data_IF_202422633904
#
_entry.id   IF_202422633904
#
_cell.length_a   1.000
_cell.length_b   1.000
_cell.length_c   1.000
_cell.angle_alpha   90.00
_cell.angle_beta   90.00
_cell.angle_gamma   90.00
#
_symmetry.space_group_name_H-M   'P 1'
#
loop_
_entity.id
_entity.type
_entity.pdbx_description
1 polymer ?
#
# COMPACT_ATOMS: atom_id res chain seq x y z
N UNK A 1 -7.34 -46.10 30.76
CA UNK A 1 -7.22 -44.60 31.08
C UNK A 1 -6.79 -44.62 29.66
N UNK A 2 -7.87 -43.39 28.93
CA UNK A 2 -6.81 -42.54 27.70
C UNK A 2 -6.05 -41.62 28.44
N UNK A 3 -5.05 -41.30 28.09
CA UNK A 3 -4.32 -40.10 28.29
C UNK A 3 -4.82 -38.77 27.79
N UNK A 4 -5.67 -37.71 28.82
CA UNK A 4 -6.11 -36.76 28.06
C UNK A 4 -5.18 -35.96 27.38
N UNK A 5 -5.68 -35.82 26.22
CA UNK A 5 -4.54 -34.93 24.79
C UNK A 5 -4.73 -33.66 25.63
N UNK A 6 -4.15 -32.84 26.28
CA UNK A 6 -4.02 -31.72 26.71
C UNK A 6 -3.87 -30.33 25.43
N UNK A 7 -5.23 -29.74 25.29
CA UNK A 7 -5.11 -29.31 23.93
C UNK A 7 -4.06 -27.74 24.71
N UNK A 8 -3.46 -27.41 24.19
CA UNK A 8 -2.42 -25.77 24.51
C UNK A 8 -3.34 -25.30 23.86
N UNK A 9 -3.84 -24.24 24.81
CA UNK A 9 -4.77 -23.35 24.88
C UNK A 9 -3.20 -22.03 24.10
N UNK A 10 -4.36 -21.05 23.86
CA UNK A 10 -3.14 -19.85 22.97
C UNK A 10 -2.59 -19.40 24.33
N UNK A 11 -2.44 -18.75 25.65
CA UNK A 11 -1.84 -18.67 26.41
C UNK A 11 -0.58 -19.73 26.86
N UNK A 12 -0.76 -20.95 26.76
CA UNK A 12 0.13 -21.95 27.24
C UNK A 12 0.99 -21.90 25.55
N UNK A 13 0.71 -21.54 24.38
CA UNK A 13 1.19 -21.63 23.26
C UNK A 13 2.44 -20.69 23.57
N UNK A 14 1.70 -19.59 23.62
CA UNK A 14 2.96 -17.93 23.69
C UNK A 14 4.03 -18.16 24.82
N UNK A 15 3.42 -19.13 25.53
CA UNK A 15 4.32 -19.09 27.20
C UNK A 15 5.16 -20.14 27.09
N UNK A 16 5.13 -21.48 26.02
CA UNK A 16 5.61 -22.38 26.29
C UNK A 16 7.26 -21.56 25.13
N UNK A 17 6.34 -20.73 23.68
CA UNK A 17 7.46 -20.52 22.81
C UNK A 17 8.56 -19.49 23.55
N UNK A 18 8.30 -18.61 24.48
CA UNK A 18 8.90 -17.25 25.14
C UNK A 18 9.50 -18.12 25.98
N UNK A 19 9.16 -19.31 26.42
CA UNK A 19 10.47 -19.88 27.69
C UNK A 19 11.56 -21.10 26.67
N UNK A 20 11.25 -21.49 26.04
CA UNK A 20 11.96 -22.31 25.20
C UNK A 20 12.73 -21.71 23.86
N UNK A 21 12.15 -21.00 23.48
CA UNK A 21 12.71 -20.97 21.69
C UNK A 21 14.78 -20.46 21.84
N UNK A 22 14.58 -19.45 22.74
CA UNK A 22 15.87 -19.16 22.83
C UNK A 22 17.16 -20.39 23.16
N UNK A 23 16.17 -21.68 24.47
CA UNK A 23 16.88 -22.61 24.25
C UNK A 23 16.91 -23.51 23.31
N UNK A 24 16.01 -24.00 22.44
CA UNK A 24 15.81 -24.81 21.69
C UNK A 24 16.28 -24.00 19.92
N UNK A 25 17.18 -23.03 19.90
CA UNK A 25 17.60 -22.66 19.11
C UNK A 25 19.15 -22.85 18.92
N UNK A 26 19.57 -23.38 19.50
CA UNK A 26 21.12 -23.87 19.71
C UNK A 26 20.87 -25.74 19.53
N UNK A 27 19.39 -25.88 19.03
CA UNK A 27 19.04 -27.38 18.59
C UNK A 27 19.33 -26.97 17.34
N UNK A 28 19.38 -28.58 16.21
CA UNK A 28 19.12 -28.48 14.95
C UNK A 28 17.36 -28.47 15.01
N UNK A 29 17.47 -27.00 13.45
CA UNK A 29 15.71 -26.72 13.03
C UNK A 29 14.91 -27.79 12.54
N UNK A 30 14.94 -28.95 12.10
CA UNK A 30 14.91 -29.86 11.16
C UNK A 30 14.21 -30.81 12.43
N UNK A 31 12.45 -30.88 12.79
CA UNK A 31 12.13 -31.80 13.49
C UNK A 31 12.33 -31.15 15.05
N UNK A 32 12.76 -30.06 15.60
CA UNK A 32 12.39 -29.40 16.48
C UNK A 32 10.99 -29.19 16.93
N UNK A 33 10.40 -29.55 17.92
CA UNK A 33 9.23 -29.29 18.45
C UNK A 33 8.71 -28.14 18.59
N UNK A 34 9.08 -27.05 18.68
CA UNK A 34 9.23 -25.10 19.41
C UNK A 34 8.83 -25.20 17.34
N UNK A 35 9.99 -25.55 16.22
CA UNK A 35 9.80 -24.96 15.23
C UNK A 35 8.80 -25.50 14.44
N UNK A 36 8.23 -27.10 15.07
CA UNK A 36 7.06 -27.32 14.70
C UNK A 36 5.61 -27.09 15.06
N UNK A 37 5.63 -26.21 16.45
CA UNK A 37 4.13 -25.38 16.86
C UNK A 37 4.39 -24.12 16.24
N UNK A 38 5.42 -23.68 16.17
CA UNK A 38 5.08 -22.46 15.01
C UNK A 38 4.44 -22.68 13.83
N UNK A 39 5.02 -23.81 12.93
CA UNK A 39 4.96 -23.72 11.98
C UNK A 39 3.04 -24.03 12.26
N UNK A 40 2.35 -24.51 12.42
CA UNK A 40 1.26 -25.36 13.25
C UNK A 40 0.10 -23.94 12.99
N UNK A 41 1.26 -22.70 13.30
CA UNK A 41 0.47 -21.17 14.03
C UNK A 41 -0.89 -21.91 14.98
N UNK A 42 -1.70 -21.20 14.70
CA UNK A 42 -2.84 -21.08 15.63
C UNK A 42 -4.08 -22.75 15.08
N UNK A 43 -3.75 -23.36 14.60
CA UNK A 43 -4.61 -24.53 14.05
C UNK A 43 -4.33 -25.39 15.45
N UNK A 44 -5.85 -25.54 15.78
CA UNK A 44 -6.38 -26.76 17.30
C UNK A 44 -6.04 -25.70 18.63
N UNK A 45 -5.80 -24.41 18.48
CA UNK A 45 -5.17 -23.36 19.47
C UNK A 45 -6.96 -23.06 19.54
N UNK A 46 -7.15 -22.05 18.96
CA UNK A 46 -8.23 -21.54 18.70
C UNK A 46 -9.41 -22.00 18.16
N UNK A 47 -11.00 -21.82 18.11
CA UNK A 47 -12.07 -22.10 18.01
C UNK A 47 -12.06 -21.84 16.21
N UNK A 48 -12.28 -22.91 15.60
CA UNK A 48 -12.67 -22.52 14.15
C UNK A 48 -13.54 -21.62 13.71
N UNK A 49 -14.40 -21.00 14.74
CA UNK A 49 -15.30 -20.24 14.30
C UNK A 49 -15.37 -19.08 14.23
N UNK A 50 -13.82 -18.45 15.13
CA UNK A 50 -13.05 -17.61 15.02
C UNK A 50 -11.87 -17.15 13.68
N UNK A 51 -11.68 -18.43 13.27
CA UNK A 51 -10.70 -18.07 12.10
C UNK A 51 -11.54 -18.49 11.25
N UNK A 52 -12.79 -18.14 10.87
CA UNK A 52 -13.67 -18.33 10.01
C UNK A 52 -13.64 -17.77 8.55
N UNK A 53 -14.51 -18.54 7.25
CA UNK A 53 -14.32 -17.57 5.49
C UNK A 53 -12.79 -17.74 5.51
N UNK A 54 -12.24 -16.73 4.86
CA UNK A 54 -10.92 -16.66 3.88
C UNK A 54 -9.45 -16.74 5.12
N UNK A 55 -10.22 -16.52 6.47
CA UNK A 55 -8.74 -16.50 7.42
C UNK A 55 -8.49 -18.29 7.35
N UNK A 56 -6.62 -17.47 7.08
CA UNK A 56 -5.59 -19.02 7.71
C UNK A 56 -4.93 -18.32 8.54
N UNK A 57 -4.16 -19.74 9.10
CA UNK A 57 -3.05 -19.42 10.41
C UNK A 57 -1.86 -20.04 9.95
N UNK A 58 -0.65 -19.90 9.93
CA UNK A 58 0.42 -20.44 9.81
C UNK A 58 1.76 -19.42 10.72
N UNK A 59 2.79 -20.02 10.70
CA UNK A 59 3.81 -19.68 11.74
C UNK A 59 5.10 -19.99 10.58
N UNK A 60 6.21 -19.24 11.26
CA UNK A 60 7.76 -19.83 10.98
C UNK A 60 8.65 -19.09 12.44
N UNK A 61 9.28 -20.23 12.87
CA UNK A 61 10.81 -19.82 13.43
C UNK A 61 12.22 -20.04 12.28
N UNK A 62 11.75 -19.62 11.14
CA UNK A 62 12.83 -19.86 10.23
C UNK A 62 12.97 -20.81 9.10
N UNK A 63 13.18 -21.13 7.85
CA UNK A 63 13.57 -21.71 6.95
C UNK A 63 14.71 -22.57 7.03
N UNK A 64 15.22 -23.67 7.81
CA UNK A 64 16.47 -24.21 7.62
C UNK A 64 17.58 -23.75 8.55
N UNK A 65 17.34 -22.53 9.00
CA UNK A 65 18.00 -21.74 9.89
C UNK A 65 16.97 -20.92 10.85
N UNK A 66 16.93 -21.06 12.18
CA UNK A 66 16.26 -19.85 13.54
C UNK A 66 16.15 -18.74 12.73
N UNK A 67 14.88 -17.95 12.66
CA UNK A 67 14.83 -16.79 12.70
C UNK A 67 14.87 -15.96 13.75
N UNK A 68 15.65 -14.81 13.35
CA UNK A 68 15.54 -13.58 14.81
C UNK A 68 14.49 -13.27 15.47
N UNK A 69 13.31 -13.13 14.73
CA UNK A 69 12.28 -12.89 14.95
C UNK A 69 11.10 -14.23 14.46
N UNK A 70 11.00 -15.21 15.21
CA UNK A 70 10.11 -16.22 15.07
C UNK A 70 8.67 -15.22 14.75
N UNK A 71 7.27 -16.08 14.39
CA UNK A 71 5.85 -15.19 14.40
C UNK A 71 5.30 -16.57 14.54
N UNK A 72 3.61 -16.26 14.53
CA UNK A 72 2.57 -16.99 14.22
C UNK A 72 1.54 -15.76 13.31
N UNK A 73 0.96 -16.12 11.97
CA UNK A 73 0.61 -15.38 11.82
C UNK A 73 -1.01 -15.76 11.36
N UNK A 74 -1.50 -15.00 10.97
CA UNK A 74 -3.45 -15.06 10.13
C UNK A 74 -3.52 -14.20 9.42
N UNK A 75 -3.64 -15.10 7.97
CA UNK A 75 -3.64 -13.79 6.68
C UNK A 75 -4.93 -14.61 6.32
N UNK A 76 -5.44 -14.06 5.32
CA UNK A 76 -6.37 -13.65 4.48
C UNK A 76 -6.46 -14.28 2.89
N UNK A 77 -7.12 -15.28 2.39
CA UNK A 77 -6.84 -15.91 1.19
C UNK A 77 -6.83 -15.04 0.18
N UNK A 78 -8.08 -14.18 0.44
CA UNK A 78 -7.98 -12.98 -0.67
C UNK A 78 -6.76 -12.04 -1.05
N UNK A 79 -6.17 -11.72 0.02
CA UNK A 79 -5.38 -10.55 0.31
C UNK A 79 -4.17 -11.33 -0.14
N UNK A 80 -3.71 -12.17 0.64
CA UNK A 80 -2.75 -13.48 0.72
C UNK A 80 -2.51 -14.16 1.76
N UNK A 81 -1.96 -14.93 1.66
CA UNK A 81 -1.63 -15.93 2.51
C UNK A 81 -0.20 -16.07 2.86
N UNK A 82 0.96 -15.58 2.39
CA UNK A 82 1.92 -15.17 2.48
C UNK A 82 2.83 -13.83 3.45
N UNK A 83 3.45 -14.09 4.75
CA UNK A 83 4.06 -13.11 5.53
C UNK A 83 5.41 -12.23 4.67
N UNK A 84 5.50 -12.25 3.17
CA UNK A 84 6.44 -11.71 2.44
C UNK A 84 5.38 -10.55 1.95
N UNK A 85 3.82 -10.18 1.64
CA UNK A 85 3.34 -9.51 1.13
C UNK A 85 1.97 -9.71 1.82
N UNK A 86 1.21 -8.33 1.69
CA UNK A 86 -0.07 -7.93 1.82
C UNK A 86 0.01 -7.93 3.44
N UNK A 87 -1.59 -7.29 3.98
CA UNK A 87 -1.89 -7.06 5.19
C UNK A 87 -2.28 -8.48 5.97
N UNK A 88 -1.82 -8.42 7.41
CA UNK A 88 -2.53 -9.84 8.17
C UNK A 88 -2.05 -9.10 9.57
N UNK A 89 -2.74 -10.54 10.46
CA UNK A 89 -2.69 -10.42 12.03
C UNK A 89 -1.57 -11.32 12.00
N UNK A 90 -0.83 -10.58 13.15
CA UNK A 90 0.80 -11.52 13.66
C UNK A 90 0.98 -11.44 15.12
N UNK A 91 1.63 -12.70 15.40
CA UNK A 91 2.28 -12.96 16.55
C UNK A 91 3.32 -12.57 16.39
N UNK A 92 4.21 -11.35 16.65
CA UNK A 92 5.93 -11.08 16.28
C UNK A 92 6.50 -11.39 17.80
N UNK A 93 7.58 -12.40 18.01
CA UNK A 93 8.08 -12.32 19.07
C UNK A 93 9.51 -11.50 19.16
N UNK A 94 9.98 -11.34 20.52
CA UNK A 94 10.85 -9.96 20.64
C UNK A 94 12.47 -11.05 20.35
N UNK A 95 13.60 -10.89 19.27
CA UNK A 95 14.39 -11.31 19.61
C UNK A 95 15.05 -12.01 20.75
N UNK A 96 14.38 -11.28 22.02
CA UNK A 96 14.91 -11.77 23.30
C UNK A 96 14.45 -12.92 23.59
N UNK A 97 12.71 -13.15 23.15
CA UNK A 97 11.56 -13.58 23.51
C UNK A 97 10.93 -13.12 24.86
N UNK A 98 11.24 -12.31 25.18
CA UNK A 98 10.67 -10.93 26.68
C UNK A 98 9.71 -10.54 26.52
N UNK A 99 9.13 -10.23 24.63
CA UNK A 99 7.69 -9.94 24.38
C UNK A 99 7.59 -10.23 23.11
N UNK A 100 5.95 -10.24 23.15
CA UNK A 100 5.04 -10.96 22.26
C UNK A 100 4.39 -9.88 21.96
N UNK A 101 4.16 -9.49 20.51
CA UNK A 101 3.18 -8.63 20.01
C UNK A 101 1.65 -8.95 19.15
N UNK A 102 0.73 -8.74 19.67
CA UNK A 102 -0.75 -9.07 18.38
C UNK A 102 -0.15 -7.56 17.43
N UNK A 103 0.19 -8.00 16.45
CA UNK A 103 0.17 -6.61 15.90
C UNK A 103 -0.75 -7.10 14.27
N UNK A 104 -1.67 -5.92 14.29
CA UNK A 104 -1.71 -5.70 12.27
C UNK A 104 -0.69 -5.17 12.15
N UNK A 105 -0.06 -6.24 10.70
CA UNK A 105 1.08 -5.51 10.38
C UNK A 105 1.09 -5.74 8.53
N UNK A 106 1.87 -5.76 8.00
CA UNK A 106 2.58 -6.09 6.84
C UNK A 106 3.87 -6.42 6.01
N UNK A 107 3.41 -6.73 4.71
CA UNK A 107 4.58 -7.78 4.70
C UNK A 107 5.83 -7.17 3.90
N UNK A 108 7.16 -6.61 4.74
CA UNK A 108 7.84 -5.61 5.15
C UNK A 108 8.96 -6.07 3.16
N UNK A 109 8.78 -7.26 3.20
CA UNK A 109 9.61 -8.08 1.45
C UNK A 109 9.08 -7.72 0.11
N UNK A 110 7.93 -7.43 0.63
CA UNK A 110 6.73 -6.75 -0.51
C UNK A 110 7.55 -5.05 -0.81
N UNK A 111 7.42 -4.32 0.30
CA UNK A 111 8.34 -2.83 0.08
C UNK A 111 9.69 -2.94 -0.44
N UNK A 112 10.16 -3.84 0.52
CA UNK A 112 11.88 -3.89 0.07
C UNK A 112 12.32 -4.54 -1.42
N UNK A 113 10.89 -4.99 -1.98
CA UNK A 113 11.37 -5.78 -3.35
C UNK A 113 10.89 -5.03 -4.59
N UNK A 114 9.86 -3.52 -3.82
CA UNK A 114 9.19 -2.85 -4.84
C UNK A 114 10.13 -1.17 -4.92
N UNK A 115 10.10 -0.82 -3.24
CA UNK A 115 10.97 0.66 -3.38
C UNK A 115 11.91 0.84 -2.76
N UNK A 116 12.81 -0.30 -2.89
CA UNK A 116 14.24 -0.43 -2.27
C UNK A 116 14.73 0.28 -0.89
N UNK A 117 15.71 1.12 -1.05
CA UNK A 117 16.20 2.06 -0.32
C UNK A 117 15.08 2.70 0.32
N UNK A 118 13.89 3.22 -0.20
CA UNK A 118 12.98 3.79 -0.09
C UNK A 118 11.70 2.92 1.28
N UNK A 119 11.85 1.51 1.55
CA UNK A 119 10.97 0.60 1.74
C UNK A 119 10.73 0.74 3.22
N UNK A 120 11.58 1.26 3.66
CA UNK A 120 11.19 1.44 5.44
C UNK A 120 10.36 2.54 5.50
N UNK A 121 10.71 3.85 4.27
CA UNK A 121 9.76 5.02 4.32
C UNK A 121 8.50 4.51 3.95
N UNK A 122 7.89 4.04 2.54
CA UNK A 122 6.93 3.43 2.76
C UNK A 122 6.09 2.56 3.20
N UNK A 123 6.82 1.98 3.69
CA UNK A 123 5.42 0.95 4.74
C UNK A 123 5.38 1.54 6.00
N UNK A 124 5.71 2.87 6.32
CA UNK A 124 5.92 3.36 7.35
C UNK A 124 4.49 4.35 7.22
N UNK A 125 4.52 5.04 6.11
CA UNK A 125 3.44 6.06 5.13
C UNK A 125 2.33 4.74 5.19
N UNK A 126 2.28 3.97 4.70
CA UNK A 126 1.43 3.06 4.42
C UNK A 126 0.60 2.27 5.89
N UNK A 127 1.25 2.55 6.94
CA UNK A 127 1.20 2.25 8.32
C UNK A 127 -0.04 3.34 9.30
N UNK A 128 1.02 4.72 8.69
CA UNK A 128 0.09 5.98 9.41
C UNK A 128 -1.06 6.29 8.31
N UNK A 129 -1.28 5.99 7.16
CA UNK A 129 -2.62 6.25 6.26
C UNK A 129 -3.62 5.54 7.39
N UNK A 130 -3.22 4.29 7.55
CA UNK A 130 -4.51 3.28 8.31
C UNK A 130 -4.43 3.36 9.71
N UNK A 131 -3.70 4.28 10.82
CA UNK A 131 -3.59 4.42 11.78
C UNK A 131 -4.67 5.76 11.80
N UNK A 132 -4.44 6.48 10.83
CA UNK A 132 -5.64 8.08 10.72
C UNK A 132 -6.74 7.10 10.00
N UNK A 133 -7.06 6.41 9.63
CA UNK A 133 -8.67 5.91 9.55
C UNK A 133 -9.15 4.78 10.21
N UNK A 134 -8.43 3.99 11.04
CA UNK A 134 -8.71 3.28 12.10
C UNK A 134 -9.65 3.57 13.04
N UNK A 135 -10.96 3.34 13.05
CA UNK A 135 -11.84 3.75 14.04
C UNK A 135 -12.20 2.08 15.22
N UNK A 136 -11.76 1.66 14.96
CA UNK A 136 -12.42 0.01 15.79
C UNK A 136 -11.35 -0.74 16.88
N UNK A 137 -10.27 0.70 17.30
CA UNK A 137 -9.26 0.17 18.17
C UNK A 137 -9.65 0.18 19.69
N UNK A 138 -9.22 -0.52 20.49
CA UNK A 138 -9.48 -0.70 21.86
C UNK A 138 -8.17 0.23 22.81
N UNK A 139 -8.74 0.06 23.96
CA UNK A 139 -7.40 0.71 24.92
C UNK A 139 -6.17 0.03 24.79
N UNK A 140 -6.40 -0.91 24.80
CA UNK A 140 -5.12 -1.97 24.98
C UNK A 140 -3.91 -2.16 23.63
N UNK A 141 -4.82 -1.17 22.42
CA UNK A 141 -4.11 -1.19 21.42
C UNK A 141 -3.61 0.25 21.01
N UNK A 142 -2.10 0.09 20.16
CA UNK A 142 -0.99 1.54 20.00
C UNK A 142 -0.45 1.32 18.89
N UNK A 143 -0.73 1.96 18.09
CA UNK A 143 0.30 2.76 17.02
C UNK A 143 1.65 2.74 16.79
N UNK A 144 1.96 2.69 18.28
CA UNK A 144 3.88 2.76 18.30
C UNK A 144 4.22 1.46 17.22
N UNK A 145 5.58 2.12 16.98
CA UNK A 145 6.49 1.21 16.38
C UNK A 145 6.82 -0.37 17.35
N UNK A 146 6.83 -1.21 16.90
CA UNK A 146 7.56 -2.28 17.98
C UNK A 146 8.91 -2.19 18.40
N UNK A 147 9.02 -3.00 19.41
CA UNK A 147 10.66 -3.39 19.86
C UNK A 147 10.57 -4.58 20.25
N UNK A 148 11.12 -5.05 19.18
CA UNK A 148 11.65 -6.50 18.30
C UNK A 148 12.81 -6.77 18.59
N UNK A 149 13.60 -5.80 18.40
CA UNK A 149 15.27 -6.04 18.60
C UNK A 149 15.81 -5.41 19.87
N UNK A 150 15.22 -5.17 20.68
CA UNK A 150 15.64 -3.72 21.80
C UNK A 150 17.27 -3.20 21.03
N UNK A 151 17.25 -2.51 19.94
CA UNK A 151 17.77 -1.98 19.31
C UNK A 151 18.94 -2.26 18.59
N UNK A 152 19.52 -3.97 19.05
CA UNK A 152 20.05 -4.43 18.53
C UNK A 152 20.39 -4.73 17.16
N UNK A 153 21.30 -4.45 16.53
CA UNK A 153 21.37 -4.92 14.58
C UNK A 153 22.02 -6.23 14.44
N UNK A 154 20.80 -6.87 14.07
CA UNK A 154 21.16 -7.72 13.11
C UNK A 154 21.10 -7.87 11.67
N UNK A 155 21.97 -8.97 10.93
CA UNK A 155 22.59 -9.02 9.34
C UNK A 155 21.31 -8.93 8.42
N UNK A 156 20.47 -8.21 9.21
CA UNK A 156 19.06 -8.58 7.99
C UNK A 156 18.48 -7.21 8.94
N UNK A 157 17.43 -6.63 7.51
CA UNK A 157 16.20 -5.18 7.74
C UNK A 157 15.43 -5.73 8.29
N UNK A 158 14.71 -6.75 7.87
CA UNK A 158 13.57 -7.47 8.20
C UNK A 158 12.96 -7.36 9.50
N UNK A 159 13.73 -7.50 11.06
CA UNK A 159 13.21 -7.02 12.34
C UNK A 159 12.40 -5.53 12.01
N UNK A 160 13.60 -4.77 11.41
CA UNK A 160 12.63 -3.25 10.83
C UNK A 160 11.99 -3.01 10.50
N UNK A 161 11.57 -3.75 9.60
CA UNK A 161 10.58 -3.83 8.66
C UNK A 161 9.03 -3.70 9.50
N UNK A 162 9.32 -5.13 10.33
CA UNK A 162 8.40 -5.14 11.16
C UNK A 162 7.97 -4.36 11.89
N UNK A 163 8.80 -3.86 12.54
CA UNK A 163 8.82 -2.69 13.82
C UNK A 163 8.01 -1.60 13.13
N UNK A 164 8.48 -0.85 12.36
CA UNK A 164 7.79 0.29 11.35
C UNK A 164 6.59 -0.07 10.41
N UNK A 165 6.68 -1.16 10.47
CA UNK A 165 5.35 -1.55 9.34
C UNK A 165 4.04 -2.32 10.21
N UNK A 166 4.12 -2.07 11.51
CA UNK A 166 3.11 -1.63 12.47
C UNK A 166 2.27 -0.87 12.40
N UNK A 167 0.86 -1.67 12.29
CA UNK A 167 -0.61 -0.57 11.89
C UNK A 167 -0.65 -0.37 13.52
N UNK A 168 -0.98 -1.08 14.15
CA UNK A 168 -1.99 -1.63 15.59
C UNK A 168 -1.25 -2.84 15.93
N UNK A 169 -1.00 -2.35 17.60
CA UNK A 169 -0.56 -3.54 18.06
C UNK A 169 -0.71 -3.76 19.78
N UNK A 170 -0.85 -4.69 20.38
CA UNK A 170 -1.09 -5.43 21.17
C UNK A 170 0.31 -5.74 21.85
N UNK A 171 1.29 -5.36 23.10
CA UNK A 171 2.41 -6.17 23.53
C UNK A 171 1.59 -7.04 24.66
N UNK A 172 2.15 -8.14 24.95
CA UNK A 172 2.40 -8.72 25.80
C UNK A 172 4.06 -9.05 26.43
N UNK A 173 4.14 -8.94 27.43
CA UNK A 173 5.40 -9.21 28.41
C UNK A 173 4.97 -10.50 28.76
N UNK A 174 6.85 -10.83 28.79
CA UNK A 174 7.10 -12.66 29.29
C UNK A 174 6.25 -12.77 31.13
N UNK A 175 6.80 -11.90 31.57
CA UNK A 175 6.20 -11.55 32.94
C UNK A 175 5.02 -11.49 33.31
N UNK A 176 4.04 -10.92 32.34
CA UNK A 176 2.74 -10.05 32.72
C UNK A 176 1.65 -11.07 31.72
N UNK A 177 2.12 -12.23 31.09
CA UNK A 177 1.12 -12.74 29.71
C UNK A 177 -0.51 -13.00 30.32
N UNK A 178 -1.04 -12.05 29.62
CA UNK A 178 -2.60 -12.65 30.17
C UNK A 178 -3.36 -13.68 30.48
N UNK A 179 -4.60 -14.24 30.97
CA UNK A 179 -5.03 -15.09 30.84
C UNK A 179 -5.50 -15.52 29.54
N UNK A 180 -6.01 -16.82 28.93
CA UNK A 180 -6.03 -17.46 27.41
C UNK A 180 -7.47 -16.29 27.64
N UNK A 181 -8.51 -15.77 28.10
CA UNK A 181 -9.79 -15.23 27.75
C UNK A 181 -9.43 -14.11 27.48
N UNK A 182 -8.54 -12.87 27.89
CA UNK A 182 -7.81 -11.90 27.71
C UNK A 182 -7.39 -12.05 26.09
N UNK A 183 -6.23 -13.11 25.82
CA UNK A 183 -5.85 -13.59 24.80
C UNK A 183 -6.89 -13.57 23.69
N UNK A 184 -7.81 -14.17 24.05
CA UNK A 184 -8.97 -14.75 23.23
C UNK A 184 -9.78 -13.73 22.32
N UNK A 185 -9.89 -12.21 23.64
CA UNK A 185 -10.82 -11.10 23.20
C UNK A 185 -10.08 -10.10 22.58
N UNK A 186 -8.51 -10.18 22.93
CA UNK A 186 -7.96 -9.33 22.27
C UNK A 186 -7.26 -9.64 20.73
N UNK A 187 -7.77 -10.77 19.88
CA UNK A 187 -7.61 -11.70 18.85
C UNK A 187 -8.96 -11.07 18.35
N UNK A 188 -10.22 -11.44 18.73
CA UNK A 188 -11.19 -10.76 18.27
C UNK A 188 -11.31 -9.52 17.82
N UNK A 189 -10.91 -8.70 18.98
CA UNK A 189 -10.54 -7.25 18.30
C UNK A 189 -9.74 -7.04 17.39
N UNK A 190 -8.26 -7.17 17.93
CA UNK A 190 -7.65 -7.13 15.83
C UNK A 190 -8.00 -7.91 14.85
N UNK A 191 -9.40 -8.89 14.80
CA UNK A 191 -9.79 -9.68 13.67
C UNK A 191 -10.97 -8.52 12.99
N UNK A 192 -11.68 -7.67 14.27
CA UNK A 192 -12.35 -6.44 13.46
C UNK A 192 -11.58 -5.40 12.69
N UNK A 193 -10.69 -4.92 14.00
CA UNK A 193 -9.86 -4.05 13.47
C UNK A 193 -9.00 -4.12 12.23
N UNK A 194 -8.70 -5.33 11.55
CA UNK A 194 -8.63 -5.97 10.06
C UNK A 194 -9.54 -6.22 9.33
N UNK A 195 -10.80 -6.00 10.01
CA UNK A 195 -11.77 -6.40 8.44
C UNK A 195 -12.11 -4.88 8.67
N UNK A 196 -11.59 -3.73 9.15
CA UNK A 196 -12.36 -2.91 9.19
C UNK A 196 -10.83 -2.09 7.60
N UNK A 197 -9.79 -2.50 8.29
CA UNK A 197 -8.55 -2.31 6.99
C UNK A 197 -9.32 -2.98 5.72
N UNK A 198 -9.31 -3.85 5.69
CA UNK A 198 -10.20 -4.59 4.65
C UNK A 198 -11.28 -4.18 3.63
N UNK A 199 -11.99 -3.43 4.80
CA UNK A 199 -12.97 -2.07 3.27
C UNK A 199 -12.47 -1.22 3.25
N UNK A 200 -10.92 -0.75 3.41
CA UNK A 200 -10.52 0.66 3.24
C UNK A 200 -10.05 0.29 1.92
N UNK A 201 -8.93 -0.65 1.70
CA UNK A 201 -8.42 -1.64 0.46
C UNK A 201 -9.27 -0.91 -1.22
N UNK A 202 -8.62 -0.37 -1.97
CA UNK A 202 -9.53 -0.54 -3.41
C UNK A 202 -9.81 -2.11 -3.73
N UNK A 203 -8.66 -2.85 -4.14
CA UNK A 203 -9.16 -4.46 -4.41
C UNK A 203 -8.42 -5.04 -3.53
N UNK A 204 -9.37 -5.89 -2.78
CA UNK A 204 -9.04 -7.03 -1.69
C UNK A 204 -8.09 -8.00 -2.37
N UNK A 205 -7.93 -7.90 -3.77
CA UNK A 205 -7.05 -9.30 -4.99
C UNK A 205 -6.22 -8.37 -4.92
N UNK A 206 -5.67 -7.43 -5.15
CA UNK A 206 -4.66 -6.66 -5.74
C UNK A 206 -4.22 -5.95 -4.45
N UNK A 207 -3.72 -6.23 -3.21
CA UNK A 207 -3.47 -5.31 -2.32
C UNK A 207 -2.29 -3.73 -2.58
N UNK A 208 -1.51 -5.21 -3.43
CA UNK A 208 -0.39 -3.63 -4.16
C UNK A 208 -0.75 -2.30 -5.01
N UNK A 209 -1.98 -2.09 -5.64
CA UNK A 209 -2.79 -1.45 -5.62
C UNK A 209 -3.58 -0.51 -4.88
N UNK A 210 -3.72 -1.11 -3.77
CA UNK A 210 -4.49 -0.07 -2.76
C UNK A 210 -3.25 0.15 -1.88
N UNK A 211 -2.16 -0.17 -1.83
CA UNK A 211 -0.82 0.13 -1.37
C UNK A 211 -0.51 1.35 -2.46
N UNK A 212 -0.10 1.09 -3.72
CA UNK A 212 0.52 2.30 -4.45
C UNK A 212 -0.91 3.48 -3.98
N UNK A 213 -2.17 3.64 -4.30
CA UNK A 213 -3.09 4.33 -4.04
C UNK A 213 -2.92 4.83 -2.63
N UNK A 214 -2.95 4.75 -1.64
CA UNK A 214 -2.76 5.01 -0.06
C UNK A 214 -1.50 6.30 0.13
N UNK A 215 -0.53 5.51 -0.74
CA UNK A 215 0.86 6.14 -0.57
C UNK A 215 0.64 7.54 -1.60
N UNK A 216 -0.14 7.50 -2.67
CA UNK A 216 -0.74 8.33 -3.55
C UNK A 216 -1.68 9.71 -2.72
N UNK A 217 -2.58 8.54 -1.98
CA UNK A 217 -3.69 9.05 -1.22
C UNK A 217 -3.69 10.53 0.10
N UNK A 218 -2.18 10.62 0.12
CA UNK A 218 -1.94 11.29 1.43
C UNK A 218 -1.58 12.78 0.84
N UNK A 219 -2.14 13.24 -0.53
CA UNK A 219 -2.37 14.48 -0.54
C UNK A 219 -4.12 14.99 -0.97
N UNK A 220 -4.52 13.92 -0.34
CA UNK A 220 -5.99 14.10 -0.20
C UNK A 220 -6.95 14.00 -1.66
N UNK A 221 -8.50 13.35 -1.00
CA UNK A 221 -10.06 13.99 -1.05
C UNK A 221 -10.93 14.33 -2.14
N UNK A 222 -11.60 12.92 -2.70
CA UNK A 222 -12.58 12.92 -3.92
C UNK A 222 -14.43 13.57 -4.34
N UNK A 223 -14.78 13.43 -5.02
CA UNK A 223 -15.97 13.58 -5.96
C UNK A 223 -16.75 12.34 -6.57
N UNK A 224 -16.33 11.27 -6.25
CA UNK A 224 -16.95 10.18 -6.39
C UNK A 224 -16.82 8.64 -5.30
N UNK A 225 -18.21 8.47 -5.24
CA UNK A 225 -18.12 7.37 -4.03
C UNK A 225 -17.34 6.50 -3.96
N UNK A 226 -17.11 5.74 -2.94
CA UNK A 226 -15.90 4.68 -2.39
C UNK A 226 -16.15 3.38 -3.85
N UNK A 227 -17.38 2.84 -3.63
CA UNK A 227 -17.65 1.90 -4.72
C UNK A 227 -17.74 2.77 -6.21
N UNK A 228 -18.15 3.41 -6.30
CA UNK A 228 -17.78 3.90 -7.85
C UNK A 228 -16.23 3.91 -8.17
N UNK A 229 -15.28 4.38 -7.24
CA UNK A 229 -13.67 4.10 -7.40
C UNK A 229 -13.59 2.67 -7.23
N UNK A 230 -14.19 1.64 -6.49
CA UNK A 230 -13.80 0.34 -6.46
C UNK A 230 -13.84 -0.13 -8.41
N UNK A 231 -14.90 0.44 -8.76
CA UNK A 231 -15.93 -0.07 -10.05
C UNK A 231 -14.97 0.43 -11.08
N UNK A 232 -13.98 1.66 -10.90
CA UNK A 232 -13.44 2.04 -11.81
C UNK A 232 -12.16 1.31 -11.77
N UNK A 233 -11.60 1.23 -10.50
CA UNK A 233 -10.36 0.59 -10.66
C UNK A 233 -10.42 -0.84 -11.36
N UNK A 234 -11.41 -1.43 -11.26
CA UNK A 234 -11.90 -3.06 -11.73
C UNK A 234 -11.45 -3.03 -13.66
N UNK A 235 -11.91 -1.93 -13.81
CA UNK A 235 -12.10 -1.05 -15.52
C UNK A 235 -10.72 -0.86 -16.20
N UNK A 236 -9.82 -0.11 -15.59
CA UNK A 236 -8.80 0.21 -16.14
C UNK A 236 -8.23 -0.24 -16.92
N UNK A 237 -7.98 -1.78 -16.40
CA UNK A 237 -6.72 -2.59 -17.83
C UNK A 237 -7.39 -2.68 -18.66
N UNK A 238 -8.72 -2.88 -18.69
CA UNK A 238 -9.58 -3.00 -20.57
C UNK A 238 -9.60 -1.31 -20.83
N UNK A 239 -9.92 -0.37 -20.32
CA UNK A 239 -10.50 0.42 -20.64
C UNK A 239 -9.71 0.58 -21.80
N UNK A 240 -10.27 2.04 -22.58
CA UNK A 240 -10.08 2.44 -24.24
C UNK A 240 -9.95 3.71 -24.41
N UNK A 241 -8.35 3.94 -24.59
CA UNK A 241 -8.91 5.85 -24.63
C UNK A 241 -8.97 5.98 -25.84
N UNK A 242 -9.48 7.19 -26.22
CA UNK A 242 -9.52 7.91 -27.65
C UNK A 242 -9.25 9.41 -27.43
N UNK A 243 -8.45 9.65 -28.12
CA UNK A 243 -7.68 11.29 -28.50
C UNK A 243 -8.53 11.73 -29.51
N UNK A 244 -9.08 13.08 -29.12
CA UNK A 244 -9.83 14.39 -29.09
C UNK A 244 -9.26 14.85 -29.65
N UNK A 245 -9.29 15.82 -31.03
CA UNK A 245 -9.23 17.28 -30.98
C UNK A 245 -9.65 18.47 -30.07
N UNK A 246 -8.91 19.23 -29.20
CA UNK A 246 -9.02 19.88 -28.05
C UNK A 246 -8.70 21.49 -28.66
N UNK A 247 -10.01 22.25 -28.69
CA UNK A 247 -10.10 23.92 -29.05
C UNK A 247 -10.31 24.29 -27.62
N UNK A 248 -8.99 25.71 -27.15
CA UNK A 248 -9.62 26.51 -26.07
C UNK A 248 -10.51 26.72 -25.95
N UNK A 249 -11.26 27.02 -25.02
CA UNK A 249 -12.93 27.60 -24.62
C UNK A 249 -12.50 28.33 -23.26
N UNK A 250 -11.98 29.74 -23.79
CA UNK A 250 -11.60 30.53 -22.13
C UNK A 250 -13.25 31.57 -21.97
N UNK A 251 -13.75 30.63 -20.71
CA UNK A 251 -14.95 31.01 -20.09
C UNK A 251 -14.10 31.00 -18.66
N UNK A 252 -14.51 32.97 -18.36
CA UNK A 252 -14.15 32.60 -16.42
C UNK A 252 -15.47 32.01 -15.61
N UNK A 253 -15.14 31.17 -15.11
CA UNK A 253 -16.18 30.53 -14.22
C UNK A 253 -15.21 30.72 -12.46
N UNK A 254 -15.92 31.49 -11.60
CA UNK A 254 -15.78 31.55 -10.37
C UNK A 254 -15.96 29.95 -9.53
N UNK A 255 -14.55 29.31 -9.89
CA UNK A 255 -15.14 28.14 -9.34
C UNK A 255 -14.37 28.53 -7.98
N UNK A 256 -14.47 27.90 -6.51
CA UNK A 256 -14.01 28.03 -5.63
C UNK A 256 -13.02 26.92 -5.63
N UNK A 257 -11.34 27.00 -5.61
CA UNK A 257 -10.49 26.22 -5.65
C UNK A 257 -9.87 25.16 -4.24
N UNK A 258 -10.17 26.28 -3.10
CA UNK A 258 -9.84 25.68 -2.12
C UNK A 258 -10.28 24.96 -1.61
N UNK A 259 -11.31 24.28 -1.61
CA UNK A 259 -11.66 22.79 -1.51
C UNK A 259 -11.49 21.28 -2.65
N UNK A 260 -10.97 22.06 -3.71
CA UNK A 260 -11.29 20.86 -4.61
C UNK A 260 -9.49 19.91 -4.96
N UNK A 261 -8.69 20.59 -4.15
CA UNK A 261 -7.46 19.95 -4.18
C UNK A 261 -7.33 18.66 -3.54
N UNK A 262 -8.24 17.94 -2.78
CA UNK A 262 -8.22 16.44 -2.54
C UNK A 262 -8.67 15.91 -3.16
N UNK A 263 -9.81 16.29 -4.06
CA UNK A 263 -10.71 15.47 -4.98
C UNK A 263 -9.80 14.85 -6.11
N UNK A 264 -8.69 15.11 -6.62
CA UNK A 264 -8.24 14.35 -7.95
C UNK A 264 -6.82 13.28 -7.78
N UNK A 265 -6.65 12.81 -6.48
CA UNK A 265 -5.82 12.16 -6.26
C UNK A 265 -5.82 10.72 -7.03
N UNK A 266 -6.67 9.87 -6.43
CA UNK A 266 -6.89 8.33 -6.83
C UNK A 266 -7.55 8.86 -8.96
N UNK A 267 -8.32 9.83 -8.78
CA UNK A 267 -8.90 10.16 -10.44
C UNK A 267 -7.63 9.93 -11.02
N UNK A 268 -6.35 11.01 -10.76
CA UNK A 268 -5.56 11.24 -11.20
C UNK A 268 -4.61 9.97 -11.27
N UNK A 269 -4.68 9.02 -10.74
CA UNK A 269 -3.87 7.85 -9.96
C UNK A 269 -4.60 6.47 -11.52
N UNK A 270 -5.98 6.67 -11.07
CA UNK A 270 -6.60 5.94 -12.21
C UNK A 270 -6.76 6.01 -13.77
N UNK A 271 -5.91 7.57 -13.81
CA UNK A 271 -6.24 8.39 -15.16
C UNK A 271 -4.41 7.84 -15.62
N UNK A 272 -3.49 7.76 -14.79
CA UNK A 272 -1.85 7.83 -14.79
C UNK A 272 -1.99 6.19 -15.58
N UNK A 273 -2.76 4.99 -14.73
CA UNK A 273 -2.16 4.21 -15.20
C UNK A 273 -2.90 3.63 -16.11
N UNK A 274 -3.92 4.19 -16.47
CA UNK A 274 -4.66 4.01 -17.85
C UNK A 274 -3.95 4.41 -19.21
N UNK A 275 -3.47 5.77 -18.90
CA UNK A 275 -2.46 6.96 -19.50
C UNK A 275 -1.13 5.53 -19.88
N UNK A 276 -0.51 5.05 -18.63
CA UNK A 276 0.59 4.09 -19.08
C UNK A 276 0.24 2.82 -19.61
N UNK A 277 -0.59 2.04 -18.92
CA UNK A 277 -1.07 0.97 -20.11
C UNK A 277 -1.28 1.60 -21.47
N UNK A 278 -2.11 2.49 -22.05
CA UNK A 278 -2.21 2.77 -23.59
C UNK A 278 -0.66 3.15 -23.77
N UNK A 279 0.32 3.74 -23.24
CA UNK A 279 2.01 4.09 -24.00
C UNK A 279 2.03 3.00 -24.39
N UNK A 280 2.36 1.92 -23.53
CA UNK A 280 3.00 0.60 -23.35
C UNK A 280 2.25 -0.29 -24.63
N UNK A 281 0.60 0.08 -24.88
CA UNK A 281 -0.03 -0.84 -25.85
C UNK A 281 0.15 0.09 -27.12
N UNK A 282 0.91 1.02 -27.30
CA UNK A 282 1.09 2.16 -28.32
C UNK A 282 2.34 1.57 -28.94
N UNK A 283 3.57 0.92 -28.05
CA UNK A 283 4.72 0.78 -28.22
C UNK A 283 4.78 -1.37 -28.20
N UNK A 284 4.01 -1.83 -28.77
CA UNK A 284 3.54 -3.07 -28.62
C UNK A 284 4.48 -3.85 -30.01
N UNK A 285 4.80 -2.82 -30.67
CA UNK A 285 5.45 -3.27 -31.88
C UNK A 285 7.32 -3.15 -31.69
N UNK A 286 7.82 -2.32 -30.34
CA UNK A 286 8.40 -2.24 -30.19
C UNK A 286 9.42 -2.39 -28.53
N UNK A 287 8.87 -3.87 -28.54
CA UNK A 287 9.30 -4.09 -27.15
C UNK A 287 10.08 -3.32 -26.22
N UNK A 288 11.63 -3.15 -26.66
CA UNK A 288 12.39 -2.34 -25.93
C UNK A 288 12.47 -1.34 -25.17
N UNK A 289 11.37 -0.61 -25.72
CA UNK A 289 10.95 0.54 -25.60
C UNK A 289 9.95 0.70 -24.71
N UNK A 290 9.01 -0.55 -25.11
CA UNK A 290 7.45 -0.90 -23.99
C UNK A 290 7.90 -0.99 -22.89
N UNK A 291 9.54 -2.11 -22.61
CA UNK A 291 9.06 -2.42 -21.58
C UNK A 291 10.35 -1.40 -20.98
N UNK A 292 10.69 -0.11 -21.31
CA UNK A 292 11.49 1.15 -20.75
C UNK A 292 9.96 1.95 -20.12
N UNK A 293 9.02 2.03 -20.36
CA UNK A 293 7.84 3.00 -20.40
C UNK A 293 7.26 2.41 -18.91
N UNK A 294 7.94 3.65 -17.53
CA UNK A 294 7.83 3.10 -16.43
C UNK A 294 7.04 4.42 -15.72
N UNK A 295 6.12 4.74 -14.72
CA UNK A 295 5.35 5.20 -14.11
C UNK A 295 6.69 5.86 -13.05
N UNK A 296 6.94 6.90 -12.87
CA UNK A 296 8.02 7.59 -12.48
C UNK A 296 7.90 8.39 -11.03
N UNK A 297 6.65 9.09 -10.82
CA UNK A 297 5.91 9.63 -9.97
C UNK A 297 6.14 8.19 -8.66
N UNK A 298 5.93 7.06 -8.86
CA UNK A 298 5.94 6.19 -8.05
C UNK A 298 7.63 5.44 -7.51
N UNK A 299 8.46 5.79 -8.51
CA UNK A 299 10.26 4.92 -8.71
C UNK A 299 11.38 5.80 -8.22
N UNK A 300 11.01 7.56 -8.59
CA UNK A 300 12.01 7.99 -8.36
C UNK A 300 11.75 9.57 -7.46
N UNK A 301 10.39 9.90 -6.85
CA UNK A 301 10.50 10.54 -6.35
C UNK A 301 9.17 11.84 -6.95
N UNK A 302 8.64 12.84 -5.64
CA UNK A 302 7.83 13.64 -6.55
C UNK A 302 8.59 15.39 -7.03
N UNK A 303 9.49 14.96 -7.43
CA UNK A 303 10.31 16.28 -7.58
C UNK A 303 10.54 16.12 -9.00
N UNK A 304 10.32 15.06 -10.23
CA UNK A 304 11.09 15.19 -11.43
C UNK A 304 9.55 15.82 -12.38
N UNK A 305 8.84 16.36 -11.74
CA UNK A 305 7.89 17.36 -13.12
C UNK A 305 7.25 16.63 -14.00
N UNK A 306 6.86 15.39 -14.16
CA UNK A 306 6.44 14.52 -14.75
C UNK A 306 5.96 13.15 -14.58
N UNK A 307 4.26 12.61 -14.71
CA UNK A 307 4.23 11.72 -13.99
C UNK A 307 4.68 10.10 -15.03
N UNK A 308 4.66 9.88 -16.21
CA UNK A 308 5.03 9.11 -16.90
C UNK A 308 6.45 8.68 -17.97
N UNK A 309 7.32 8.25 -18.15
CA UNK A 309 8.38 8.15 -18.77
C UNK A 309 7.72 7.17 -20.23
N UNK A 310 7.68 7.69 -20.97
CA UNK A 310 7.44 6.76 -22.33
C UNK A 310 8.40 7.42 -23.63
N UNK A 311 8.42 6.82 -24.53
CA UNK A 311 9.01 6.95 -26.18
C UNK A 311 8.30 6.86 -26.81
N UNK A 312 8.60 7.76 -27.73
CA UNK A 312 7.99 7.62 -29.44
C UNK A 312 8.76 6.48 -30.07
N UNK A 313 8.26 5.84 -31.59
CA UNK A 313 8.76 4.78 -32.28
C UNK A 313 10.45 4.69 -33.00
N UNK A 314 11.48 6.18 -32.19
CA UNK A 314 12.38 6.25 -32.95
C UNK A 314 13.12 6.24 -31.76
N UNK A 315 12.47 6.35 -30.37
CA UNK A 315 13.60 5.96 -28.99
C UNK A 315 13.29 7.59 -28.16
N UNK A 316 13.00 8.95 -28.92
CA UNK A 316 13.21 9.69 -28.44
C UNK A 316 12.25 9.69 -27.36
N UNK A 317 12.26 10.62 -26.10
CA UNK A 317 12.02 10.51 -24.64
C UNK A 317 10.63 11.59 -24.66
N UNK A 318 9.63 10.87 -24.28
CA UNK A 318 8.31 11.79 -24.00
C UNK A 318 7.86 11.63 -22.43
N UNK A 319 8.25 12.79 -22.07
CA UNK A 319 7.75 12.93 -20.56
C UNK A 319 5.99 13.35 -20.40
N UNK A 320 5.28 12.23 -19.74
CA UNK A 320 4.09 12.76 -20.34
C UNK A 320 3.74 12.78 -18.39
N UNK A 321 2.55 13.97 -18.19
CA UNK A 321 1.99 14.77 -17.49
C UNK A 321 0.42 14.52 -17.60
N UNK A 322 -0.43 13.74 -16.34
CA UNK A 322 -1.47 13.24 -16.46
C UNK A 322 -2.36 14.27 -15.73
N UNK A 323 -2.95 14.72 -16.46
CA UNK A 323 -4.23 15.51 -15.33
C UNK A 323 -5.42 14.67 -15.87
N UNK A 324 -6.35 14.12 -14.70
CA UNK A 324 -7.67 13.67 -14.64
C UNK A 324 -8.73 14.43 -14.30
N UNK A 325 -10.27 14.64 -14.66
CA UNK A 325 -11.37 14.83 -13.86
C UNK A 325 -12.51 14.43 -14.50
N UNK A 326 -13.97 14.31 -13.46
CA UNK A 326 -14.88 13.91 -13.77
C UNK A 326 -15.79 14.78 -14.38
N UNK A 327 -15.66 16.05 -14.15
CA UNK A 327 -15.96 16.78 -14.99
C UNK A 327 -16.05 17.44 -16.48
N UNK A 328 -15.83 18.41 -17.55
CA UNK A 328 -16.20 18.71 -18.97
C UNK A 328 -14.11 18.65 -19.37
N UNK A 329 -14.07 19.14 -20.45
CA UNK A 329 -12.65 18.78 -21.17
C UNK A 329 -12.24 20.85 -20.60
N UNK A 330 -13.23 21.59 -20.39
CA UNK A 330 -12.89 22.71 -20.17
C UNK A 330 -12.56 23.05 -18.90
N UNK A 331 -12.70 22.12 -17.67
CA UNK A 331 -12.27 22.34 -16.23
C UNK A 331 -10.81 22.75 -16.21
N UNK A 332 -10.82 23.86 -15.06
CA UNK A 332 -9.75 24.14 -15.04
C UNK A 332 -8.52 23.07 -13.87
N UNK A 333 -7.36 23.14 -13.88
CA UNK A 333 -6.29 22.50 -13.07
C UNK A 333 -5.52 22.40 -12.65
N UNK A 334 -4.78 22.41 -11.71
CA UNK A 334 -3.91 22.86 -10.78
C UNK A 334 -2.24 22.09 -11.84
N UNK A 335 -0.91 23.47 -12.07
CA UNK A 335 0.41 22.39 -12.18
C UNK A 335 0.82 22.95 -10.94
N UNK A 336 1.82 22.17 -10.70
CA UNK A 336 2.71 22.28 -9.61
C UNK A 336 3.85 23.01 -10.57
N UNK A 337 4.77 24.03 -9.26
CA UNK A 337 5.68 24.53 -9.95
C UNK A 337 7.22 24.51 -10.26
N UNK A 338 7.25 22.92 -10.16
CA UNK A 338 7.87 21.89 -10.40
C UNK A 338 7.68 21.36 -12.04
N UNK A 339 6.16 21.02 -12.28
CA UNK A 339 5.58 20.40 -13.36
C UNK A 339 6.29 21.50 -14.74
N UNK A 340 6.08 23.00 -14.33
CA UNK A 340 5.45 24.06 -14.81
C UNK A 340 7.30 24.35 -15.43
N UNK A 341 7.92 24.26 -14.26
CA UNK A 341 9.41 24.45 -14.80
C UNK A 341 10.12 23.41 -15.40
N UNK A 342 9.43 22.28 -15.16
CA UNK A 342 10.10 20.98 -16.19
C UNK A 342 9.19 21.38 -17.81
N UNK A 343 8.28 21.27 -17.93
CA UNK A 343 7.45 21.57 -18.81
C UNK A 343 8.40 22.73 -19.94
N UNK A 344 8.73 24.06 -19.47
CA UNK A 344 9.19 24.90 -19.82
C UNK A 344 10.68 24.73 -20.51
N UNK A 345 11.57 24.11 -19.64
CA UNK A 345 13.03 23.36 -19.86
C UNK A 345 12.85 21.97 -20.82
N UNK A 346 11.50 21.58 -21.36
CA UNK A 346 11.49 20.57 -21.87
C UNK A 346 10.43 20.53 -23.05
N UNK A 347 9.79 21.64 -23.14
CA UNK A 347 9.01 21.69 -24.25
C UNK A 347 8.59 20.63 -25.23
N UNK A 348 9.67 20.34 -25.97
CA UNK A 348 9.75 19.56 -27.22
C UNK A 348 9.09 17.72 -26.91
N UNK A 349 9.78 17.25 -25.59
CA UNK A 349 9.56 16.49 -25.36
C UNK A 349 8.46 16.26 -24.31
N UNK A 350 7.71 17.32 -24.02
CA UNK A 350 6.61 17.21 -22.55
C UNK A 350 5.87 17.59 -23.53
N UNK A 351 4.73 16.21 -22.49
CA UNK A 351 3.18 16.29 -23.24
C UNK A 351 1.85 16.05 -21.92
N UNK A 352 1.50 16.91 -22.02
CA UNK A 352 0.24 16.88 -20.97
C UNK A 352 -1.02 16.27 -21.52
N UNK A 353 -1.24 15.15 -20.75
CA UNK A 353 -2.57 14.41 -21.19
C UNK A 353 -3.56 14.95 -20.35
N UNK A 354 -4.84 15.13 -20.93
CA UNK A 354 -5.99 15.65 -19.94
C UNK A 354 -7.29 14.49 -20.15
N UNK A 355 -7.49 14.07 -19.59
CA UNK A 355 -8.40 12.64 -19.17
C UNK A 355 -9.83 13.41 -18.35
N UNK A 356 -10.90 12.98 -19.61
CA UNK A 356 -12.13 14.58 -18.66
C UNK A 356 -13.59 12.98 -18.73
N UNK A 357 -14.55 14.04 -18.02
CA UNK A 357 -15.46 13.07 -18.00
C UNK A 357 -15.46 11.35 -17.25
N UNK A 358 -14.68 11.64 -16.32
CA UNK A 358 -13.72 10.19 -16.25
C UNK A 358 -15.05 9.05 -15.26
N UNK A 359 -15.87 9.85 -14.88
CA UNK A 359 -17.10 9.30 -13.57
C UNK A 359 -17.69 8.33 -15.35
N UNK A 360 -17.85 8.84 -16.70
CA UNK A 360 -18.64 8.24 -17.76
C UNK A 360 -18.45 7.15 -17.34
N UNK A 361 -16.85 6.93 -17.57
CA UNK A 361 -16.90 5.38 -17.53
C UNK A 361 -17.22 4.69 -16.86
N UNK A 362 -18.38 4.63 -15.84
CA UNK A 362 -19.02 4.14 -15.02
C UNK A 362 -19.96 3.18 -15.75
N UNK A 363 -20.26 4.28 -17.30
CA UNK A 363 -21.25 4.20 -18.46
C UNK A 363 -21.06 3.18 -18.83
N UNK A 364 -19.79 3.55 -19.56
CA UNK A 364 -18.77 3.45 -21.01
C UNK A 364 -17.78 2.82 -20.86
N UNK A 365 -16.96 2.04 -21.92
CA UNK A 365 -15.68 1.43 -22.07
C UNK A 365 -14.73 2.45 -22.47
N UNK A 366 -14.81 3.64 -23.22
CA UNK A 366 -13.99 4.88 -23.50
C UNK A 366 -13.85 6.16 -22.49
N UNK A 367 -12.58 6.02 -22.39
CA UNK A 367 -12.50 7.64 -22.00
C UNK A 367 -11.73 8.19 -22.89
N UNK A 368 -12.33 9.83 -23.27
CA UNK A 368 -11.95 10.76 -24.43
C UNK A 368 -10.86 11.28 -23.56
N UNK A 369 -9.63 11.79 -24.16
CA UNK A 369 -8.84 12.72 -23.49
C UNK A 369 -8.06 13.40 -24.80
N UNK A 370 -7.42 14.86 -24.37
CA UNK A 370 -6.63 15.15 -25.30
C UNK A 370 -5.43 15.78 -24.95
N UNK A 371 -4.38 15.86 -25.77
CA UNK A 371 -2.94 16.18 -25.91
C UNK A 371 -2.10 17.63 -25.52
N UNK A 372 -1.91 18.19 -24.70
CA UNK A 372 -1.08 19.55 -24.71
C UNK A 372 0.07 19.16 -25.01
N UNK A 373 0.94 19.99 -26.00
CA UNK A 373 2.22 20.00 -26.76
C UNK A 373 3.15 21.17 -27.14
N UNK A 374 4.21 21.00 -26.54
CA UNK A 374 4.69 22.48 -26.95
C UNK A 374 5.22 23.48 -25.40
N UNK A 375 4.71 24.35 -25.83
CA UNK A 375 4.71 25.56 -24.66
C UNK A 375 3.03 25.31 -24.20
N UNK A 376 2.79 25.10 -22.85
CA UNK A 376 2.09 24.81 -22.27
C UNK A 376 0.70 26.25 -22.41
N UNK A 377 1.49 27.28 -22.52
CA UNK A 377 0.73 28.76 -21.79
C UNK A 377 0.57 29.00 -24.06
N UNK A 378 0.45 28.20 -24.58
CA UNK A 378 -0.25 28.12 -26.21
C UNK A 378 -1.64 28.05 -25.90
N UNK A 379 -1.79 26.89 -24.96
CA UNK A 379 -3.68 26.32 -24.58
C UNK A 379 -3.63 26.58 -22.98
N UNK A 380 -3.36 27.40 -22.50
CA UNK A 380 -4.03 27.13 -20.85
C UNK A 380 -3.24 28.72 -20.67
N UNK A 381 -4.04 29.80 -19.87
CA UNK A 381 -4.20 30.42 -19.10
C UNK A 381 -3.57 30.22 -18.03
N UNK A 382 -2.29 30.86 -17.36
CA UNK A 382 -2.15 29.97 -16.08
C UNK A 382 -2.15 31.69 -14.63
N UNK A 383 -2.43 31.06 -13.70
CA UNK A 383 -2.90 31.66 -12.65
C UNK A 383 -2.18 31.69 -11.21
N UNK A 384 -1.55 32.53 -10.62
CA UNK A 384 -0.79 31.96 -9.40
C UNK A 384 -1.80 31.86 -8.59
N UNK A 385 -1.87 30.58 -7.91
CA UNK A 385 -2.57 30.21 -6.92
C UNK A 385 -2.17 29.90 -5.28
N UNK A 386 -0.55 29.85 -5.14
CA UNK A 386 0.02 29.88 -3.74
C UNK A 386 1.60 30.22 -4.14
N UNK A 387 2.00 30.37 -3.17
CA UNK A 387 2.75 31.28 -2.96
C UNK A 387 4.28 30.13 -1.90
N UNK A 388 5.34 30.23 -2.64
CA UNK A 388 6.89 29.28 -1.56
C UNK A 388 7.37 30.52 -0.72
N UNK A 389 7.48 30.95 0.34
CA UNK A 389 8.42 31.51 1.26
C UNK A 389 9.54 30.72 1.02
N UNK A 390 10.68 31.85 0.79
CA UNK A 390 11.80 30.52 0.94
C UNK A 390 12.89 31.98 2.25
N UNK A 391 13.87 31.34 2.79
CA UNK A 391 14.28 32.29 3.91
C UNK A 391 15.63 32.68 3.10
N UNK A 392 15.24 34.18 3.22
CA UNK A 392 16.87 35.04 2.81
C UNK A 392 18.02 35.41 3.64
#
# INVERSE_FOLDING_TARGET
MRRGVNYLNLHELLENIMNNYNTEKNNPFKGNNIASLLKKGLTDIVSSDLLNGSLVTKGSGGKGRWAVIPWIGIFDSIISTSALRGFYIVYLFSADMERVYLSLNQGYTFYKETYRTEALHQIKKTASSFQHHLTTQTERMHFENLNLTNHIKFGTDLPKGYEVGNILSIEYTKDELPSNDILISDLKDMIICFSELKSQLLDNTNFSQSVDFILYEDNGYYDLSQQELQTLSKRIPNTKLTKVAYTPKFQAQNIDFSQKNKANAKIGYLGEKLVLANEKKALKKYPDLQNRVKHVSHVEGDGLGYDILSFDKDGNKKYIEVKTTTSNENTPFFISRNELAFAKGHAAHYFLYRLYNFSKLLTSENIDYFTITNDIETFCQLEPVSYIALPR
#
